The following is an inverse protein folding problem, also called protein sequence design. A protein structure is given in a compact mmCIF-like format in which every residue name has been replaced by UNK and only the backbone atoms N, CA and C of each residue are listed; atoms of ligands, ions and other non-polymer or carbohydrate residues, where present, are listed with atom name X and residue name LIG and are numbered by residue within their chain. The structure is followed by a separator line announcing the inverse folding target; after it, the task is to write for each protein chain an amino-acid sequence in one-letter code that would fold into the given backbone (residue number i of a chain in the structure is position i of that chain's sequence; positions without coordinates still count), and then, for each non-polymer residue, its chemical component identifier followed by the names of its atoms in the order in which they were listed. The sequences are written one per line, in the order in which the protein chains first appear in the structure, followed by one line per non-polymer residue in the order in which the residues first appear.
data_IF_482487303471
#
_entry.id   IF_482487303471
#
_cell.length_a   1.000
_cell.length_b   1.000
_cell.length_c   1.000
_cell.angle_alpha   90.00
_cell.angle_beta   90.00
_cell.angle_gamma   90.00
#
_symmetry.space_group_name_H-M   'P 1'
#
loop_
_entity.id
_entity.type
_entity.pdbx_description
1 polymer ?
#
# COMPACT_ATOMS: atom_id res chain seq x y z
N UNK A 1 54.56 -7.00 -33.87
CA UNK A 1 55.82 -6.59 -32.84
C UNK A 1 54.97 -5.24 -33.03
N UNK A 2 54.14 -5.08 -32.25
CA UNK A 2 54.17 -3.50 -31.45
C UNK A 2 54.25 -3.11 -29.87
N UNK A 3 55.27 -3.09 -29.36
CA UNK A 3 55.40 -2.88 -27.96
C UNK A 3 54.59 -1.63 -27.13
N UNK A 4 53.63 -2.37 -26.24
CA UNK A 4 52.78 -1.14 -25.77
C UNK A 4 53.92 -0.82 -24.29
N UNK A 5 54.34 0.26 -23.99
CA UNK A 5 54.78 0.63 -22.73
C UNK A 5 53.75 1.08 -21.67
N UNK A 6 54.04 0.12 -20.51
CA UNK A 6 53.82 0.40 -19.42
C UNK A 6 54.12 1.99 -18.57
N UNK A 7 53.53 2.81 -18.33
CA UNK A 7 53.28 4.49 -17.54
C UNK A 7 52.94 3.56 -16.61
N UNK A 8 53.85 4.36 -15.41
CA UNK A 8 53.72 4.19 -14.08
C UNK A 8 53.37 5.29 -13.61
N UNK A 9 51.90 5.82 -12.79
CA UNK A 9 51.72 6.66 -12.00
C UNK A 9 51.62 6.35 -10.53
N UNK A 10 51.96 7.50 -10.08
CA UNK A 10 51.99 8.00 -8.54
C UNK A 10 50.91 7.45 -8.10
N UNK A 11 50.90 6.87 -6.68
CA UNK A 11 49.52 7.06 -5.21
C UNK A 11 49.53 8.25 -5.10
N UNK A 12 48.88 9.00 -5.37
CA UNK A 12 47.86 10.23 -4.46
C UNK A 12 47.22 9.80 -3.14
N UNK A 13 48.39 9.93 -1.97
CA UNK A 13 47.25 9.72 -0.23
C UNK A 13 46.53 10.64 -0.25
N UNK A 14 45.38 10.51 -0.57
CA UNK A 14 44.04 11.89 0.42
C UNK A 14 43.67 11.17 1.70
N UNK A 15 44.14 11.71 2.26
CA UNK A 15 44.10 11.86 3.78
C UNK A 15 42.36 12.84 4.01
N UNK A 16 41.00 11.28 4.08
CA UNK A 16 40.13 11.73 4.21
C UNK A 16 39.85 11.97 6.18
N UNK A 17 39.67 13.11 6.38
CA UNK A 17 39.04 12.96 7.64
C UNK A 17 37.84 12.82 7.63
N UNK A 18 37.19 12.02 9.22
CA UNK A 18 35.53 11.92 9.22
C UNK A 18 35.13 13.15 9.45
N UNK A 19 34.32 13.43 8.48
CA UNK A 19 33.13 14.85 8.57
C UNK A 19 31.95 14.09 9.66
N UNK A 20 32.29 14.38 10.98
CA UNK A 20 30.91 14.27 11.96
C UNK A 20 30.53 15.43 11.65
N UNK A 21 29.30 15.41 10.61
CA UNK A 21 28.38 16.56 10.97
C UNK A 21 27.15 15.96 11.94
N UNK A 22 27.50 16.77 13.00
CA UNK A 22 26.57 17.32 14.17
C UNK A 22 24.79 17.53 13.33
N UNK A 23 24.21 16.89 13.27
CA UNK A 23 22.52 17.05 13.70
C UNK A 23 21.94 16.76 14.64
N UNK A 24 22.08 17.68 16.01
CA UNK A 24 21.23 17.33 16.76
C UNK A 24 20.68 19.23 16.59
N UNK A 25 19.52 19.31 15.92
CA UNK A 25 18.55 20.56 16.38
C UNK A 25 17.78 19.67 17.14
N UNK A 26 18.14 19.86 18.40
CA UNK A 26 16.63 19.75 19.60
C UNK A 26 15.56 21.14 19.13
N UNK A 27 14.34 20.09 18.79
CA UNK A 27 13.61 21.02 18.46
C UNK A 27 12.52 21.34 19.35
N UNK A 28 12.04 22.34 20.06
CA UNK A 28 11.28 22.27 21.35
C UNK A 28 9.68 23.23 19.87
N UNK A 29 8.34 22.46 19.75
CA UNK A 29 7.33 22.63 19.23
C UNK A 29 6.24 23.13 20.07
N UNK A 30 5.73 24.64 20.04
CA UNK A 30 5.16 25.28 21.22
C UNK A 30 3.53 25.29 20.13
N UNK A 31 2.87 24.59 20.38
CA UNK A 31 1.87 25.04 19.90
C UNK A 31 0.90 25.68 20.89
N UNK A 32 0.61 26.91 20.01
CA UNK A 32 -0.22 28.37 20.49
C UNK A 32 -1.78 28.15 20.15
N UNK A 33 -2.81 27.43 21.00
CA UNK A 33 -3.80 27.53 20.45
C UNK A 33 -4.82 28.53 20.84
N UNK A 34 -5.26 29.27 20.16
CA UNK A 34 -6.10 30.38 20.76
C UNK A 34 -7.51 29.45 20.43
N UNK A 35 -8.71 29.00 21.86
CA UNK A 35 -10.07 29.01 21.63
C UNK A 35 -10.71 29.91 21.32
N UNK A 36 -11.54 29.53 19.66
CA UNK A 36 -12.33 30.88 19.22
C UNK A 36 -13.66 29.99 19.72
N UNK A 37 -13.86 31.16 20.50
CA UNK A 37 -15.54 30.74 20.88
C UNK A 37 -16.55 31.16 19.75
N UNK A 38 -16.82 29.83 19.07
CA UNK A 38 -17.86 29.48 17.86
C UNK A 38 -19.19 29.78 18.64
N UNK A 39 -19.98 30.85 18.69
CA UNK A 39 -21.58 30.85 19.09
C UNK A 39 -22.22 30.31 17.96
N UNK A 40 -23.14 29.42 17.98
CA UNK A 40 -23.86 29.27 16.72
C UNK A 40 -25.41 29.71 16.87
N UNK A 41 -26.08 30.13 15.98
CA UNK A 41 -27.04 30.83 16.31
C UNK A 41 -28.86 30.08 16.49
N UNK A 42 -28.73 29.40 17.83
CA UNK A 42 -30.21 28.78 18.18
C UNK A 42 -30.79 29.66 18.97
N UNK A 43 -31.37 30.10 18.84
CA UNK A 43 -32.51 31.56 19.50
C UNK A 43 -33.17 30.58 21.17
N UNK A 44 -32.73 30.48 21.98
CA UNK A 44 -33.44 30.25 23.58
C UNK A 44 -33.17 32.15 23.81
N UNK A 45 -33.79 32.39 24.49
CA UNK A 45 -34.01 33.17 25.39
C UNK A 45 -33.39 33.43 26.54
N UNK A 46 -32.49 33.65 27.08
CA UNK A 46 -31.55 33.62 28.15
C UNK A 46 -32.25 34.63 29.39
N UNK A 47 -32.83 34.67 30.31
CA UNK A 47 -32.67 35.41 31.93
C UNK A 47 -31.07 35.70 31.76
N UNK A 48 -31.31 36.77 32.43
CA UNK A 48 -29.94 37.75 32.81
C UNK A 48 -29.43 37.12 33.84
N UNK A 49 -28.62 36.73 34.51
CA UNK A 49 -27.62 36.65 35.24
C UNK A 49 -26.05 37.32 35.34
N UNK A 50 -25.77 37.80 36.40
CA UNK A 50 -25.20 38.90 36.21
C UNK A 50 -23.23 38.10 36.51
N UNK A 51 -22.72 39.07 35.55
CA UNK A 51 -20.81 38.96 35.95
C UNK A 51 -20.38 37.49 36.90
N UNK A 52 -19.79 36.85 35.16
CA UNK A 52 -18.32 35.97 36.15
C UNK A 52 -17.60 36.44 35.22
N UNK A 53 -16.26 37.77 35.44
CA UNK A 53 -15.50 38.34 35.32
C UNK A 53 -14.41 37.42 34.85
N UNK A 54 -14.06 36.49 33.63
CA UNK A 54 -13.47 35.59 32.81
C UNK A 54 -12.04 36.30 32.99
N UNK A 55 -11.45 35.87 33.86
CA UNK A 55 -9.72 36.15 34.23
C UNK A 55 -9.27 35.69 32.56
N UNK A 56 -8.75 36.70 32.00
CA UNK A 56 -7.77 36.58 30.75
C UNK A 56 -6.82 35.80 30.90
N UNK A 57 -6.07 34.44 30.06
CA UNK A 57 -4.82 34.10 29.96
C UNK A 57 -4.36 33.30 30.81
N UNK A 58 -4.87 32.24 31.30
CA UNK A 58 -3.44 30.95 32.08
C UNK A 58 -3.25 30.41 30.34
N UNK A 59 -2.28 30.80 30.22
CA UNK A 59 -1.31 30.08 28.99
C UNK A 59 -0.51 28.92 29.74
N UNK A 60 -1.29 27.22 29.15
CA UNK A 60 -0.92 26.16 29.87
C UNK A 60 0.20 25.73 28.73
N UNK A 61 1.67 25.48 29.35
CA UNK A 61 2.41 25.08 28.41
C UNK A 61 2.86 23.80 29.00
N UNK A 62 2.78 23.23 27.89
CA UNK A 62 2.33 21.48 28.03
C UNK A 62 4.05 21.44 27.61
N UNK A 63 4.96 20.67 28.32
CA UNK A 63 6.65 20.60 27.34
C UNK A 63 6.32 18.94 27.49
N UNK A 64 6.40 18.47 26.30
CA UNK A 64 6.59 17.05 26.20
C UNK A 64 7.85 16.74 26.27
N UNK A 65 8.84 16.27 26.91
CA UNK A 65 9.81 16.12 27.02
C UNK A 65 9.83 14.52 25.25
N UNK A 66 10.90 15.43 24.50
CA UNK A 66 10.76 14.48 23.14
C UNK A 66 12.02 13.01 23.91
N UNK A 67 11.56 11.94 23.64
CA UNK A 67 11.96 11.04 23.94
C UNK A 67 13.20 11.01 23.68
N UNK A 68 14.76 10.87 24.00
CA UNK A 68 16.25 10.69 23.58
C UNK A 68 16.25 9.74 23.03
N UNK A 69 16.39 10.13 21.23
CA UNK A 69 16.66 9.15 20.40
C UNK A 69 18.11 8.16 20.54
N UNK A 70 17.77 6.94 20.99
CA UNK A 70 18.54 6.19 21.01
C UNK A 70 18.82 5.49 19.55
N UNK A 71 20.17 5.81 19.02
CA UNK A 71 20.81 5.85 17.40
C UNK A 71 19.66 4.53 17.39
N UNK A 72 18.58 3.89 16.85
CA UNK A 72 18.48 2.55 16.73
C UNK A 72 18.68 2.07 15.35
N UNK A 73 20.08 1.94 14.70
CA UNK A 73 21.25 1.61 14.04
C UNK A 73 21.25 0.19 13.38
N UNK A 74 20.62 -0.30 14.32
CA UNK A 74 20.56 -2.06 14.71
C UNK A 74 19.50 -2.68 13.89
N UNK A 75 18.62 -1.60 14.27
CA UNK A 75 16.97 -2.82 14.21
C UNK A 75 16.60 -2.76 12.23
N UNK A 76 17.09 -1.64 11.79
CA UNK A 76 16.69 -1.82 10.38
C UNK A 76 17.34 -2.80 9.47
N UNK A 77 18.20 -3.60 10.10
CA UNK A 77 18.76 -4.71 9.30
C UNK A 77 18.13 -5.77 8.89
N UNK A 78 17.00 -5.93 9.56
CA UNK A 78 15.94 -7.05 9.70
C UNK A 78 15.05 -6.68 8.66
N UNK A 79 14.95 -5.43 8.40
CA UNK A 79 13.62 -5.48 7.14
C UNK A 79 14.24 -5.62 5.76
N UNK A 80 15.68 -5.67 5.41
CA UNK A 80 16.03 -5.75 4.10
C UNK A 80 15.95 -7.38 3.70
N UNK A 81 15.83 -8.05 4.57
CA UNK A 81 16.16 -9.72 4.69
C UNK A 81 14.21 -9.99 4.29
N UNK A 82 13.29 -9.30 4.81
CA UNK A 82 12.10 -10.21 5.06
C UNK A 82 11.78 -9.64 3.76
N UNK A 83 11.79 -8.35 2.93
CA UNK A 83 11.61 -7.60 1.67
C UNK A 83 12.49 -9.10 0.83
N UNK A 84 13.59 -9.66 1.12
CA UNK A 84 13.28 -9.97 0.02
C UNK A 84 13.31 -12.20 -0.04
N UNK A 85 12.79 -12.58 1.43
CA UNK A 85 12.20 -13.77 1.28
C UNK A 85 10.58 -13.35 0.72
N UNK A 86 9.58 -12.37 0.31
CA UNK A 86 8.75 -12.27 -0.63
C UNK A 86 9.06 -12.91 -2.16
N UNK A 87 10.32 -12.47 -2.56
CA UNK A 87 10.65 -12.60 -3.73
C UNK A 87 10.32 -13.93 -4.31
N UNK A 88 10.62 -15.08 -3.45
CA UNK A 88 10.93 -16.74 -4.15
C UNK A 88 9.04 -17.43 -3.56
N UNK A 89 8.35 -16.68 -2.59
CA UNK A 89 6.92 -17.69 -2.92
C UNK A 89 6.24 -17.18 -3.18
N UNK A 90 6.08 -16.45 -3.92
CA UNK A 90 5.01 -15.83 -5.10
C UNK A 90 4.88 -15.85 -6.54
N UNK A 91 6.09 -16.83 -6.46
CA UNK A 91 6.32 -17.51 -8.14
C UNK A 91 4.61 -18.24 -8.62
N UNK A 92 4.20 -18.56 -7.73
CA UNK A 92 3.43 -19.62 -7.82
C UNK A 92 1.79 -18.86 -8.29
N UNK A 93 1.59 -17.48 -7.81
CA UNK A 93 0.30 -16.83 -8.49
C UNK A 93 0.49 -16.13 -9.55
N UNK A 94 1.34 -16.30 -10.54
CA UNK A 94 1.79 -15.29 -11.88
C UNK A 94 1.29 -16.89 -12.66
N UNK A 95 0.86 -17.94 -12.40
CA UNK A 95 0.60 -18.95 -12.63
C UNK A 95 0.16 -18.66 -14.50
N UNK A 96 -0.29 -19.56 -15.07
CA UNK A 96 -0.35 -20.07 -16.67
C UNK A 96 -1.81 -19.59 -17.05
N UNK A 97 -2.88 -19.36 -16.21
CA UNK A 97 -4.44 -19.09 -16.35
C UNK A 97 -4.27 -17.75 -16.89
N UNK A 98 -5.20 -17.01 -18.04
CA UNK A 98 -5.55 -15.32 -17.91
C UNK A 98 -6.52 -14.53 -16.87
N UNK A 99 -7.12 -15.64 -16.11
CA UNK A 99 -7.71 -15.06 -15.56
C UNK A 99 -7.67 -16.00 -14.46
N UNK A 100 -7.25 -15.89 -12.75
CA UNK A 100 -7.33 -16.71 -11.79
C UNK A 100 -8.43 -16.38 -10.68
N UNK A 101 -8.78 -15.14 -10.65
CA UNK A 101 -9.94 -14.59 -9.54
C UNK A 101 -11.35 -14.43 -10.54
N UNK A 102 -12.36 -14.40 -10.12
CA UNK A 102 -13.39 -14.04 -10.68
C UNK A 102 -13.72 -12.47 -11.30
N UNK A 103 -13.28 -11.50 -10.37
CA UNK A 103 -13.40 -9.96 -10.22
C UNK A 103 -12.29 -9.40 -10.92
N UNK A 104 -11.22 -10.56 -11.64
CA UNK A 104 -9.85 -9.97 -12.11
C UNK A 104 -10.01 -9.15 -13.17
N UNK A 105 -11.17 -9.60 -14.25
CA UNK A 105 -11.58 -9.11 -15.77
C UNK A 105 -12.18 -7.62 -15.59
N UNK A 106 -12.76 -7.21 -14.03
CA UNK A 106 -13.74 -6.42 -13.64
C UNK A 106 -12.39 -5.46 -13.20
N UNK A 107 -11.33 -5.72 -12.80
CA UNK A 107 -10.26 -4.81 -12.01
C UNK A 107 -9.28 -4.46 -13.23
N UNK A 108 -9.37 -5.62 -14.61
CA UNK A 108 -8.07 -5.33 -15.89
C UNK A 108 -8.71 -4.31 -16.61
N UNK A 109 -10.17 -4.38 -16.49
CA UNK A 109 -10.34 -3.38 -17.76
C UNK A 109 -10.63 -1.45 -17.16
N UNK A 110 -10.96 -2.30 -15.82
CA UNK A 110 -10.77 -0.45 -15.12
C UNK A 110 -9.61 0.08 -15.01
N UNK A 111 -8.22 -0.65 -14.87
CA UNK A 111 -6.86 -0.36 -14.93
C UNK A 111 -6.67 0.06 -16.27
N UNK A 112 -7.09 -0.46 -17.68
CA UNK A 112 -7.16 -0.25 -18.74
C UNK A 112 -7.39 0.65 -19.26
N UNK A 113 -8.83 1.29 -18.40
CA UNK A 113 -10.06 2.52 -19.16
C UNK A 113 -9.52 3.64 -18.10
N UNK A 114 -8.44 3.56 -17.07
CA UNK A 114 -7.48 4.86 -16.56
C UNK A 114 -6.60 5.07 -17.04
N UNK A 115 -5.93 3.86 -17.88
CA UNK A 115 -4.94 4.07 -18.69
C UNK A 115 -5.06 4.73 -19.97
N UNK A 116 -6.58 4.72 -20.37
CA UNK A 116 -6.91 5.58 -21.17
C UNK A 116 -7.48 7.02 -21.02
N UNK A 117 -7.20 7.64 -20.09
CA UNK A 117 -7.72 8.68 -18.79
C UNK A 117 -8.93 8.57 -18.37
N UNK A 118 -10.00 7.66 -18.65
CA UNK A 118 -11.26 6.93 -17.91
C UNK A 118 -11.27 6.65 -16.46
N UNK A 119 -10.45 7.64 -15.79
CA UNK A 119 -10.92 6.86 -14.35
C UNK A 119 -11.93 7.72 -14.01
N UNK A 120 -12.97 7.66 -14.21
CA UNK A 120 -14.51 8.47 -13.82
C UNK A 120 -15.57 7.23 -14.24
N UNK A 121 -15.36 6.47 -15.24
CA UNK A 121 -16.26 5.61 -15.96
C UNK A 121 -17.63 6.80 -16.18
N UNK A 122 -18.82 6.25 -17.26
CA UNK A 122 -20.09 7.20 -17.17
C UNK A 122 -20.82 5.86 -16.53
N UNK A 123 -21.99 6.44 -15.95
CA UNK A 123 -22.80 5.57 -15.43
C UNK A 123 -23.62 5.26 -16.70
N UNK A 124 -24.10 3.74 -16.79
CA UNK A 124 -24.72 3.31 -17.51
C UNK A 124 -26.44 3.86 -17.58
N UNK A 125 -26.75 4.15 -18.53
CA UNK A 125 -28.70 4.36 -18.79
C UNK A 125 -28.93 3.55 -18.93
N UNK A 126 -28.75 2.25 -18.53
CA UNK A 126 -29.79 1.17 -18.32
C UNK A 126 -29.49 0.41 -17.29
N UNK A 127 -28.61 0.58 -16.71
CA UNK A 127 -28.32 0.32 -14.89
C UNK A 127 -27.52 1.26 -14.64
N UNK A 128 -28.22 2.41 -13.33
CA UNK A 128 -27.12 3.21 -12.68
C UNK A 128 -26.30 2.65 -11.96
N UNK A 129 -26.41 1.44 -11.38
CA UNK A 129 -25.37 0.56 -10.53
C UNK A 129 -24.22 0.47 -11.22
N UNK A 130 -24.04 0.55 -12.57
CA UNK A 130 -22.88 0.16 -13.39
C UNK A 130 -22.38 1.45 -13.79
N UNK A 131 -21.42 1.26 -14.13
CA UNK A 131 -20.62 2.23 -14.93
C UNK A 131 -19.94 1.32 -16.10
N UNK A 132 -20.32 2.36 -17.28
CA UNK A 132 -19.79 2.24 -18.58
C UNK A 132 -18.48 2.26 -19.02
N UNK A 133 -17.19 1.75 -19.35
CA UNK A 133 -16.02 2.43 -20.14
C UNK A 133 -15.74 1.73 -21.14
N UNK A 134 -14.73 2.42 -21.97
CA UNK A 134 -14.47 1.71 -23.20
C UNK A 134 -12.71 1.36 -23.17
N UNK A 135 -12.77 0.61 -23.55
CA UNK A 135 -11.76 -0.66 -23.42
C UNK A 135 -11.16 -1.65 -24.65
N UNK A 136 -9.96 -1.52 -25.09
CA UNK A 136 -9.77 -2.36 -26.04
C UNK A 136 -10.03 -3.93 -26.16
N UNK A 137 -10.72 -4.27 -27.26
CA UNK A 137 -11.38 -5.46 -27.33
C UNK A 137 -10.73 -6.41 -26.63
N UNK A 138 -9.67 -6.63 -26.60
CA UNK A 138 -8.77 -7.65 -26.18
C UNK A 138 -8.94 -7.84 -24.38
N UNK A 139 -9.27 -6.86 -23.65
CA UNK A 139 -9.76 -6.73 -22.33
C UNK A 139 -11.29 -6.47 -22.04
N UNK A 140 -11.85 -6.02 -23.03
CA UNK A 140 -13.17 -6.10 -22.73
C UNK A 140 -14.15 -7.21 -22.87
N UNK A 141 -13.34 -8.83 -24.00
CA UNK A 141 -13.67 -9.85 -23.82
C UNK A 141 -13.17 -11.30 -23.09
N UNK A 142 -11.87 -10.50 -22.23
CA UNK A 142 -11.68 -11.07 -21.22
C UNK A 142 -12.21 -11.54 -19.73
N UNK A 143 -13.44 -10.55 -20.09
CA UNK A 143 -14.99 -11.30 -19.12
C UNK A 143 -15.47 -12.23 -19.67
N UNK A 144 -15.40 -12.52 -20.90
CA UNK A 144 -16.12 -13.51 -21.30
C UNK A 144 -15.58 -14.83 -21.17
N UNK A 145 -14.13 -14.74 -20.97
CA UNK A 145 -13.02 -16.04 -20.79
C UNK A 145 -13.38 -16.42 -19.37
N UNK A 146 -14.09 -15.95 -18.74
CA UNK A 146 -14.24 -16.81 -17.32
C UNK A 146 -14.71 -18.13 -17.15
N UNK A 147 -13.87 -18.75 -16.50
CA UNK A 147 -14.69 -20.28 -16.16
C UNK A 147 -15.82 -20.20 -14.81
N UNK A 148 -16.50 -19.07 -15.00
CA UNK A 148 -17.56 -19.28 -13.91
C UNK A 148 -18.48 -20.39 -13.77
N UNK A 149 -19.14 -20.89 -13.05
CA UNK A 149 -20.09 -22.09 -13.01
C UNK A 149 -21.49 -21.28 -14.00
N UNK A 150 -21.60 -20.14 -14.02
CA UNK A 150 -22.54 -19.49 -15.15
C UNK A 150 -22.27 -19.06 -16.69
N UNK A 151 -21.30 -19.46 -16.63
CA UNK A 151 -20.60 -19.11 -18.02
C UNK A 151 -21.40 -20.75 -19.38
N UNK A 152 -22.03 -20.98 -20.29
CA UNK A 152 -21.96 -22.06 -20.91
C UNK A 152 -20.83 -22.44 -20.96
N UNK A 153 -21.21 -23.94 -21.10
CA UNK A 153 -20.01 -24.74 -21.57
C UNK A 153 -18.95 -24.25 -23.21
N UNK A 154 -20.24 -23.73 -23.96
CA UNK A 154 -19.38 -23.52 -25.51
C UNK A 154 -18.56 -21.91 -25.43
N UNK A 155 -18.30 -21.38 -24.12
CA UNK A 155 -18.07 -20.07 -23.86
C UNK A 155 -16.46 -20.49 -23.05
N UNK A 156 -16.53 -21.27 -22.33
CA UNK A 156 -15.56 -21.79 -21.40
C UNK A 156 -14.54 -21.93 -22.32
N UNK A 157 -13.61 -21.35 -22.81
CA UNK A 157 -12.06 -21.68 -23.96
C UNK A 157 -11.50 -21.27 -22.73
N UNK A 158 -11.07 -21.89 -21.89
CA UNK A 158 -9.88 -21.56 -20.61
C UNK A 158 -8.73 -21.34 -22.05
N UNK A 159 -7.73 -20.45 -22.14
CA UNK A 159 -6.34 -20.42 -23.21
C UNK A 159 -7.01 -19.86 -24.09
N UNK A 160 -7.53 -19.06 -24.83
CA UNK A 160 -7.17 -18.87 -26.09
C UNK A 160 -6.70 -16.91 -25.49
N UNK A 161 -5.23 -17.28 -26.46
CA UNK A 161 -4.47 -16.18 -26.33
C UNK A 161 -5.28 -14.78 -26.86
N UNK A 162 -5.15 -13.86 -26.25
CA UNK A 162 -5.88 -12.68 -26.08
C UNK A 162 -5.24 -11.84 -27.81
N UNK A 163 -5.53 -11.70 -28.62
CA UNK A 163 -4.94 -11.14 -29.88
C UNK A 163 -5.17 -9.72 -29.38
N UNK A 164 -3.97 -9.08 -30.01
CA UNK A 164 -3.74 -7.48 -29.28
C UNK A 164 -4.42 -6.73 -30.55
N UNK A 165 -5.60 -7.24 -31.01
CA UNK A 165 -6.57 -6.34 -31.78
C UNK A 165 -7.15 -4.85 -30.70
N UNK A 166 -6.63 -3.78 -31.41
CA UNK A 166 -7.19 -2.22 -30.53
C UNK A 166 -8.24 -1.67 -31.14
N UNK A 167 -9.20 -2.63 -31.34
CA UNK A 167 -10.97 -2.69 -31.57
C UNK A 167 -11.26 -2.09 -29.99
N UNK A 168 -12.02 -1.06 -29.78
CA UNK A 168 -12.45 -0.41 -28.77
C UNK A 168 -13.60 -1.13 -28.30
N UNK A 169 -14.20 -1.45 -27.27
CA UNK A 169 -15.80 -2.10 -26.94
C UNK A 169 -16.03 -1.02 -25.74
N UNK A 170 -17.16 -0.91 -25.56
CA UNK A 170 -17.44 -0.50 -24.85
C UNK A 170 -18.12 -1.65 -23.47
N UNK A 171 -18.01 -1.76 -22.15
CA UNK A 171 -18.04 -2.61 -20.96
C UNK A 171 -19.14 -2.08 -20.30
N UNK A 172 -19.72 -3.29 -19.18
CA UNK A 172 -19.83 -2.49 -18.26
C UNK A 172 -19.57 -2.86 -17.15
N UNK A 173 -19.17 -2.83 -15.97
CA UNK A 173 -18.65 -3.19 -15.03
C UNK A 173 -18.92 -2.82 -13.38
N UNK A 174 -19.36 -3.69 -12.71
CA UNK A 174 -19.76 -3.55 -11.63
C UNK A 174 -18.74 -2.87 -10.74
N UNK A 175 -19.33 -2.45 -9.36
CA UNK A 175 -18.08 -2.19 -8.08
C UNK A 175 -17.34 -1.15 -8.54
N UNK A 176 -17.57 -0.10 -8.91
CA UNK A 176 -16.50 1.57 -9.09
C UNK A 176 -15.92 2.69 -8.76
N UNK A 177 -16.76 1.78 -6.84
CA UNK A 177 -16.61 2.38 -5.90
C UNK A 177 -15.08 2.31 -5.05
N UNK A 178 -13.78 2.28 -6.15
CA UNK A 178 -12.32 1.64 -5.30
C UNK A 178 -11.56 3.04 -5.06
N UNK A 179 -10.42 2.88 -4.57
CA UNK A 179 -9.26 3.94 -4.81
C UNK A 179 -8.47 4.27 -6.40
N UNK A 180 -8.96 4.91 -6.94
CA UNK A 180 -8.44 5.33 -8.14
C UNK A 180 -7.16 5.03 -8.03
N UNK A 181 -6.03 5.74 -7.32
CA UNK A 181 -4.33 5.31 -7.04
C UNK A 181 -4.14 4.11 -7.50
N UNK A 182 -4.91 3.22 -7.27
CA UNK A 182 -4.32 1.95 -7.37
C UNK A 182 -4.48 1.40 -8.86
N UNK A 183 -5.32 1.93 -9.53
CA UNK A 183 -5.53 1.43 -10.71
C UNK A 183 -4.54 2.42 -11.67
N UNK A 184 -4.11 3.81 -11.25
CA UNK A 184 -3.02 4.39 -11.59
C UNK A 184 -1.58 3.90 -11.51
N UNK A 185 -1.37 3.06 -10.77
CA UNK A 185 -0.25 2.17 -10.46
C UNK A 185 -0.08 1.06 -11.11
N UNK A 186 -1.48 0.52 -11.35
CA UNK A 186 -1.70 -0.71 -11.99
C UNK A 186 -1.44 -0.57 -13.89
N UNK A 187 -1.89 0.38 -13.86
CA UNK A 187 -2.30 0.58 -15.57
C UNK A 187 -1.02 1.30 -16.26
N UNK A 188 0.28 1.54 -15.44
CA UNK A 188 1.25 1.66 -16.02
C UNK A 188 1.42 0.55 -16.94
N UNK A 189 1.26 -0.57 -16.98
CA UNK A 189 1.47 -1.65 -17.36
C UNK A 189 0.87 -1.75 -18.78
N UNK A 190 -0.06 -1.33 -19.05
CA UNK A 190 -1.19 -1.11 -20.50
C UNK A 190 -0.78 0.03 -21.59
N UNK A 191 0.46 1.17 -20.51
CA UNK A 191 1.01 1.69 -21.61
C UNK A 191 2.07 1.42 -22.41
N UNK A 192 2.62 -0.16 -22.04
CA UNK A 192 3.80 -0.89 -22.20
C UNK A 192 3.61 -2.29 -22.97
N UNK A 193 2.35 -2.65 -22.42
CA UNK A 193 2.09 -4.08 -23.35
C UNK A 193 0.61 -3.93 -23.53
N UNK A 194 0.52 -4.82 -24.15
CA UNK A 194 -0.52 -5.67 -24.97
C UNK A 194 -0.76 -7.04 -25.06
N UNK A 195 -2.33 -7.48 -25.62
CA UNK A 195 -2.60 -8.89 -25.66
C UNK A 195 -2.57 -9.49 -24.27
N UNK A 196 -2.09 -10.94 -23.45
CA UNK A 196 -2.00 -11.44 -22.53
C UNK A 196 -1.19 -11.02 -21.68
N UNK A 197 0.08 -10.55 -22.29
CA UNK A 197 1.31 -9.76 -21.33
C UNK A 197 0.94 -8.84 -20.91
N UNK A 198 -0.13 -8.12 -21.41
CA UNK A 198 -0.83 -6.72 -20.40
C UNK A 198 -1.27 -7.48 -18.68
N UNK A 199 -1.92 -8.47 -18.92
CA UNK A 199 -2.55 -9.18 -17.62
C UNK A 199 -1.20 -9.65 -16.82
N UNK A 200 -0.29 -9.74 -17.47
CA UNK A 200 0.60 -11.05 -16.49
C UNK A 200 1.83 -9.68 -15.57
N UNK A 201 1.47 -8.64 -16.88
CA UNK A 201 2.52 -7.23 -16.05
C UNK A 201 1.37 -6.75 -15.05
N UNK A 202 0.18 -6.65 -15.27
CA UNK A 202 -0.96 -6.09 -14.31
C UNK A 202 -0.42 -6.69 -13.03
N UNK A 203 -0.88 -8.13 -13.24
CA UNK A 203 -0.52 -9.16 -11.58
C UNK A 203 1.27 -8.84 -10.70
N UNK A 204 2.27 -8.46 -11.83
CA UNK A 204 3.74 -8.06 -11.39
C UNK A 204 3.79 -6.78 -11.02
N UNK A 205 2.88 -5.69 -11.41
CA UNK A 205 2.44 -4.31 -10.87
C UNK A 205 1.71 -4.05 -9.29
N UNK A 206 0.29 -5.34 -9.20
CA UNK A 206 -0.15 -5.41 -8.09
C UNK A 206 0.57 -5.98 -7.05
N UNK A 207 1.31 -7.15 -7.16
CA UNK A 207 2.16 -7.45 -5.96
C UNK A 207 3.20 -6.09 -5.34
N UNK A 208 4.04 -5.86 -6.25
CA UNK A 208 5.34 -4.81 -5.86
C UNK A 208 4.71 -3.81 -4.86
N UNK A 209 3.51 -3.26 -4.35
CA UNK A 209 3.53 -2.24 -3.20
C UNK A 209 3.14 -3.26 -2.05
N UNK A 210 2.97 -4.79 -1.88
CA UNK A 210 2.32 -5.43 -1.19
C UNK A 210 3.46 -5.67 -0.50
N UNK A 211 4.77 -5.84 -0.34
CA UNK A 211 5.98 -6.64 0.52
C UNK A 211 6.11 -5.45 1.35
N UNK A 212 6.02 -3.87 0.84
CA UNK A 212 6.47 -2.76 2.34
C UNK A 212 5.40 -2.94 3.64
N UNK A 213 4.57 -3.25 3.17
CA UNK A 213 2.80 -3.00 4.48
C UNK A 213 2.98 -4.31 5.41
N UNK A 214 3.47 -5.41 3.99
CA UNK A 214 3.80 -6.54 5.30
C UNK A 214 5.24 -6.77 6.02
N UNK A 215 6.13 -6.02 5.49
CA UNK A 215 7.18 -6.11 6.09
C UNK A 215 7.10 -5.08 7.45
N UNK A 216 6.90 -4.21 6.96
CA UNK A 216 6.22 -3.24 7.99
C UNK A 216 5.31 -4.05 9.76
N UNK A 217 3.97 -4.84 8.85
CA UNK A 217 3.38 -5.42 9.82
C UNK A 217 4.66 -6.72 10.64
N UNK A 218 5.29 -7.46 9.82
CA UNK A 218 6.34 -8.09 10.77
C UNK A 218 7.22 -7.50 11.34
N UNK A 219 8.10 -6.35 11.25
CA UNK A 219 8.56 -5.54 12.20
C UNK A 219 8.03 -4.88 13.09
N UNK A 220 6.67 -4.61 13.28
CA UNK A 220 5.89 -4.12 14.33
C UNK A 220 5.88 -5.25 15.03
N UNK A 221 5.38 -6.55 14.69
CA UNK A 221 5.39 -7.65 15.41
C UNK A 221 6.22 -8.32 15.95
N UNK A 222 7.51 -8.38 15.40
CA UNK A 222 8.94 -8.78 16.41
C UNK A 222 9.28 -7.38 17.50
N UNK A 223 8.53 -6.21 17.18
CA UNK A 223 9.14 -5.39 18.51
C UNK A 223 8.42 -5.77 19.36
N UNK A 224 7.06 -6.25 19.40
CA UNK A 224 5.90 -6.43 20.66
C UNK A 224 6.97 -7.47 21.60
N UNK A 225 8.33 -8.02 21.13
CA UNK A 225 8.68 -8.87 22.33
C UNK A 225 7.57 -10.76 22.29
N UNK A 226 7.10 -10.97 21.36
CA UNK A 226 5.96 -12.01 21.37
C UNK A 226 6.87 -12.87 20.19
N UNK A 227 8.11 -13.24 19.95
CA UNK A 227 9.15 -13.59 18.93
C UNK A 227 8.15 -14.95 18.09
N UNK A 228 8.02 -15.62 19.25
CA UNK A 228 7.27 -17.17 18.99
C UNK A 228 5.98 -17.28 18.49
N UNK A 229 5.28 -16.33 18.67
CA UNK A 229 3.84 -16.11 18.43
C UNK A 229 4.18 -15.07 17.35
N UNK A 230 4.63 -14.32 17.08
CA UNK A 230 4.90 -13.31 16.07
C UNK A 230 4.77 -14.21 14.62
N UNK A 231 5.41 -15.47 14.55
CA UNK A 231 5.25 -15.95 12.66
C UNK A 231 4.21 -16.74 12.84
N UNK A 232 3.24 -17.40 13.98
CA UNK A 232 1.92 -18.02 14.02
C UNK A 232 1.14 -16.92 13.73
N UNK A 233 1.25 -15.15 14.49
CA UNK A 233 -0.08 -14.67 14.16
C UNK A 233 0.32 -14.19 12.45
N UNK A 234 1.57 -14.33 12.47
CA UNK A 234 1.53 -13.38 10.78
C UNK A 234 1.07 -15.10 9.65
N UNK A 235 1.61 -15.93 10.01
CA UNK A 235 0.70 -17.35 9.28
C UNK A 235 -0.93 -17.26 9.47
N UNK A 236 -1.28 -16.87 10.62
CA UNK A 236 -2.79 -17.00 10.42
C UNK A 236 -3.11 -15.61 9.90
N UNK A 237 -2.61 -14.61 10.36
CA UNK A 237 -2.94 -13.24 9.33
C UNK A 237 -3.06 -12.99 7.77
N UNK A 238 -1.62 -14.06 7.06
CA UNK A 238 -1.67 -13.79 5.65
C UNK A 238 -1.95 -15.55 5.12
N UNK A 239 -3.45 -16.14 5.08
CA UNK A 239 -3.31 -16.84 4.90
C UNK A 239 -3.25 -17.00 3.69
N UNK A 240 -3.10 -18.13 2.66
CA UNK A 240 -3.04 -18.86 1.78
C UNK A 240 -3.60 -18.00 0.41
N UNK A 241 -4.93 -17.63 0.84
CA UNK A 241 -5.59 -16.66 0.21
C UNK A 241 -5.39 -15.67 -0.27
N UNK A 242 -4.28 -14.98 0.71
CA UNK A 242 -4.02 -13.48 0.68
C UNK A 242 -2.94 -13.37 -0.12
N UNK A 243 -1.89 -14.48 -0.26
CA UNK A 243 -0.86 -14.29 -1.06
C UNK A 243 -1.74 -14.84 -2.82
N UNK A 244 -2.58 -15.79 -2.65
CA UNK A 244 -2.95 -15.61 -3.89
C UNK A 244 -3.99 -14.33 -4.35
N UNK A 245 -4.33 -13.86 -3.54
CA UNK A 245 -4.88 -12.74 -4.13
C UNK A 245 -3.80 -11.19 -4.39
N UNK A 246 -2.78 -11.57 -3.67
CA UNK A 246 -1.27 -10.97 -3.85
C UNK A 246 -0.61 -10.87 -5.64
N UNK A 247 -1.35 -12.23 -6.27
CA UNK A 247 -0.79 -12.53 -7.29
C UNK A 247 -2.03 -12.63 -8.40
N UNK A 248 -2.80 -11.81 -8.25
CA UNK A 248 -3.75 -11.31 -9.06
C UNK A 248 -4.23 -9.92 -9.75
N UNK A 249 -4.95 -9.54 -10.28
CA UNK A 249 -5.33 -8.16 -10.46
C UNK A 249 -6.18 -7.41 -9.21
N UNK A 250 -6.28 -7.31 -8.35
CA UNK A 250 -6.67 -7.16 -7.44
C UNK A 250 -7.06 -5.86 -6.08
N UNK A 251 -7.48 -4.83 -5.74
CA UNK A 251 -6.73 -3.84 -4.95
C UNK A 251 -6.86 -4.83 -3.31
N UNK A 252 -7.76 -5.51 -2.99
CA UNK A 252 -8.05 -6.07 -2.15
C UNK A 252 -6.29 -6.68 -1.45
N UNK A 253 -5.33 -6.83 -1.89
CA UNK A 253 -4.12 -7.16 -1.97
C UNK A 253 -3.32 -6.36 -0.93
N UNK A 254 -3.88 -5.07 -1.28
CA UNK A 254 -3.06 -4.20 -0.62
C UNK A 254 -3.42 -3.44 0.02
N UNK A 255 -4.82 -3.88 0.25
CA UNK A 255 -6.04 -3.48 1.80
C UNK A 255 -5.28 -4.10 2.33
N UNK A 256 -5.46 -5.23 2.68
CA UNK A 256 -4.94 -6.52 3.49
C UNK A 256 -3.80 -6.33 4.09
N UNK A 257 -3.06 -6.05 3.22
CA UNK A 257 -1.41 -6.44 3.53
C UNK A 257 -1.04 -4.95 4.80
N UNK A 258 -1.85 -3.46 4.23
CA UNK A 258 -1.73 -2.25 4.27
C UNK A 258 -2.45 -2.37 5.53
N UNK A 259 -3.67 -2.89 5.93
CA UNK A 259 -4.78 -3.27 7.00
C UNK A 259 -3.79 -3.97 8.14
N UNK A 260 -2.91 -4.76 8.01
CA UNK A 260 -2.43 -5.81 8.40
C UNK A 260 -0.85 -4.85 9.59
N UNK A 261 -0.42 -4.12 8.71
CA UNK A 261 0.72 -2.94 8.95
C UNK A 261 0.16 -1.83 9.91
N UNK A 262 -1.14 -1.47 9.62
CA UNK A 262 -1.73 -0.65 10.27
C UNK A 262 -2.15 -1.15 11.76
N UNK A 263 -2.93 -2.47 11.72
CA UNK A 263 -2.54 -3.18 13.15
C UNK A 263 -1.52 -3.38 14.41
N UNK A 264 -0.84 -3.92 13.35
CA UNK A 264 0.91 -4.10 14.00
C UNK A 264 1.35 -3.14 14.82
N UNK A 265 1.16 -2.02 13.75
CA UNK A 265 1.89 -0.74 14.00
C UNK A 265 1.02 -0.06 15.31
N UNK A 266 -0.02 -0.10 15.48
CA UNK A 266 -0.96 -0.17 16.18
C UNK A 266 -0.85 -0.15 17.81
N UNK A 267 -0.43 -1.34 17.17
CA UNK A 267 -0.55 -2.38 18.53
C UNK A 267 0.91 -2.07 19.32
N UNK A 268 1.86 -1.62 18.52
CA UNK A 268 3.25 -1.40 19.46
C UNK A 268 3.29 -0.57 19.59
N UNK A 269 2.34 0.77 18.98
CA UNK A 269 2.21 2.25 19.77
C UNK A 269 1.64 1.55 20.87
N UNK A 270 0.59 1.35 21.33
CA UNK A 270 -0.42 0.91 22.54
C UNK A 270 0.22 0.24 23.84
N UNK A 271 1.38 -0.73 23.28
CA UNK A 271 2.01 -1.40 24.20
C UNK A 271 2.84 -0.72 24.74
N UNK A 272 3.88 0.56 23.79
CA UNK A 272 4.75 1.51 24.19
C UNK A 272 3.81 2.60 24.95
N UNK A 273 2.91 2.53 25.09
CA UNK A 273 1.99 4.24 25.71
C UNK A 273 1.96 3.53 27.16
N UNK A 274 2.23 2.19 27.57
CA UNK A 274 1.73 1.93 29.22
C UNK A 274 2.57 1.97 30.27
N UNK A 275 2.24 3.39 31.07
CA UNK A 275 3.27 3.58 31.68
C UNK A 275 3.71 3.02 32.80
N UNK A 276 2.99 2.04 33.42
CA UNK A 276 3.32 1.46 34.70
C UNK A 276 3.62 -0.62 34.20
N UNK A 277 3.60 -0.96 33.09
CA UNK A 277 3.14 -2.31 32.71
C UNK A 277 4.53 -3.02 32.38
N UNK A 278 5.53 -3.85 33.35
CA UNK A 278 5.93 -4.64 33.00
C UNK A 278 7.28 -4.78 32.43
N UNK A 279 8.50 -4.74 33.45
CA UNK A 279 10.08 -5.20 33.03
C UNK A 279 9.49 -6.94 32.85
N UNK A 280 8.82 -6.80 31.88
CA UNK A 280 9.16 -8.65 31.39
C UNK A 280 10.03 -9.24 31.76
N UNK A 281 10.91 -10.22 32.37
CA UNK A 281 12.21 -10.54 32.85
C UNK A 281 12.20 -11.36 31.60
N UNK A 282 12.98 -10.67 30.79
CA UNK A 282 13.48 -11.30 29.59
C UNK A 282 14.87 -12.53 30.47
N UNK A 283 14.21 -13.73 30.32
CA UNK A 283 15.51 -14.84 31.14
C UNK A 283 16.33 -14.61 29.63
N UNK A 284 17.85 -14.60 30.21
CA UNK A 284 19.41 -14.07 29.32
C UNK A 284 19.31 -15.94 28.56
#
# INVERSE_FOLDING_TARGET
MRTFQRGNRRSHSTNRQPVTSACSAYGTFTISGTLADSRHPWGLKQQHSPLMQHKAGTSMTFTVPLPESQPQTGRWRSFWPSLGADRSGNALGVGLFTHVLPDEPVHAIRAVAAANGDLTGSKSASQPSQMEVTVPAYVANSYEQDCSPSTPPSRRIANHPLMATVTYLYKRIHRWCEFPLFYAIVNVSALVTSGDLVLHAMRIMNRLPCPAPLATMIVSLRQLGLHRWTMFAVATAVPPVSLFVMGSINPNALKLTSAGALFATLALTLSSASPGGRSFNRPM
#
